data_IF_142853648696
#
_entry.id   IF_142853648696
#
_cell.length_a   1.000
_cell.length_b   1.000
_cell.length_c   1.000
_cell.angle_alpha   90.00
_cell.angle_beta   90.00
_cell.angle_gamma   90.00
#
_symmetry.space_group_name_H-M   'P 1'
#
loop_
_entity.id
_entity.type
_entity.pdbx_description
1 polymer ?
#
# COMPACT_ATOMS: atom_id res chain seq x y z
N UNK A 1 19.09 -4.76 -8.98
CA UNK A 1 18.07 -4.31 -9.17
C UNK A 1 17.60 -3.18 -9.22
N UNK A 2 16.98 -1.85 -10.13
CA UNK A 2 16.58 -0.88 -10.10
C UNK A 2 15.05 -0.89 -9.03
N UNK A 3 14.98 0.18 -8.16
CA UNK A 3 13.84 0.55 -7.40
C UNK A 3 13.23 1.93 -7.99
N UNK A 4 12.32 2.49 -8.50
CA UNK A 4 11.85 3.68 -8.40
C UNK A 4 10.47 4.09 -7.26
N UNK A 5 10.91 5.37 -7.02
CA UNK A 5 9.68 5.72 -5.82
C UNK A 5 9.42 7.50 -6.55
N UNK A 6 8.17 7.69 -6.82
CA UNK A 6 7.73 8.73 -7.27
C UNK A 6 6.33 9.36 -5.99
N UNK A 7 7.25 10.48 -5.90
CA UNK A 7 6.61 11.26 -4.42
C UNK A 7 8.00 11.56 -3.70
N UNK A 8 8.36 12.57 -3.47
CA UNK A 8 9.74 12.03 -2.87
C UNK A 8 9.17 12.95 -0.86
N UNK A 9 7.75 12.80 -1.11
CA UNK A 9 6.89 13.30 0.05
C UNK A 9 7.71 12.18 1.57
N UNK A 10 6.43 12.76 2.44
CA UNK A 10 6.91 11.72 4.11
C UNK A 10 6.88 10.36 3.95
N UNK A 11 6.23 10.02 3.05
CA UNK A 11 5.94 8.35 2.87
C UNK A 11 7.10 8.18 1.78
N UNK A 12 6.78 8.33 0.45
CA UNK A 12 8.15 8.12 -0.32
C UNK A 12 9.24 8.27 0.22
N UNK A 13 9.63 9.31 1.08
CA UNK A 13 11.01 9.45 1.53
C UNK A 13 11.38 8.31 2.46
N UNK A 14 10.55 7.99 3.58
CA UNK A 14 10.73 6.56 4.20
C UNK A 14 10.21 5.32 3.29
N UNK A 15 9.56 5.09 2.59
CA UNK A 15 9.71 3.74 2.20
C UNK A 15 11.11 3.56 1.21
N UNK A 16 11.58 5.11 0.97
CA UNK A 16 13.32 5.25 -0.40
C UNK A 16 13.96 4.85 1.24
N UNK A 17 14.09 5.03 2.65
CA UNK A 17 14.78 4.78 3.48
C UNK A 17 14.44 2.90 3.83
N UNK A 18 13.51 2.66 3.58
CA UNK A 18 13.75 1.27 4.49
C UNK A 18 14.37 0.21 3.16
N UNK A 19 14.03 0.71 1.85
CA UNK A 19 14.64 0.04 0.65
C UNK A 19 16.04 0.21 0.99
N UNK A 20 16.71 1.61 1.22
CA UNK A 20 18.48 1.28 0.84
C UNK A 20 18.98 0.82 2.14
N UNK A 21 18.04 1.06 3.80
CA UNK A 21 18.70 0.54 5.04
C UNK A 21 18.81 -1.07 4.69
N UNK A 22 17.58 -2.05 4.48
CA UNK A 22 17.37 -2.98 4.17
C UNK A 22 18.22 -3.91 2.92
N UNK A 23 18.75 -2.93 2.14
CA UNK A 23 19.49 -3.08 0.41
C UNK A 23 18.67 -4.26 -0.06
N UNK A 24 17.42 -3.44 -0.46
CA UNK A 24 16.51 -4.35 -0.98
C UNK A 24 16.75 -3.99 -2.80
N UNK A 25 17.17 -3.39 -2.90
CA UNK A 25 17.74 -2.59 -4.27
C UNK A 25 19.43 -1.98 -4.08
N UNK A 26 19.88 -2.65 -5.22
CA UNK A 26 21.29 -2.04 -5.80
C UNK A 26 21.31 -0.65 -6.50
N UNK A 27 20.00 -0.16 -7.02
CA UNK A 27 19.85 1.35 -7.52
C UNK A 27 18.72 1.73 -7.02
N UNK A 28 18.51 2.81 -6.56
CA UNK A 28 16.83 3.65 -5.95
C UNK A 28 16.85 4.76 -6.68
N UNK A 29 16.18 4.98 -7.31
CA UNK A 29 15.72 6.43 -7.88
C UNK A 29 14.17 7.11 -7.33
N UNK A 30 14.33 8.39 -6.94
CA UNK A 30 13.72 8.78 -6.30
C UNK A 30 13.22 10.34 -7.12
N UNK A 31 12.00 10.19 -7.31
CA UNK A 31 11.46 11.27 -8.58
C UNK A 31 10.23 12.04 -7.58
N UNK A 32 11.02 13.66 -8.14
CA UNK A 32 9.46 14.44 -7.55
C UNK A 32 9.26 15.54 -8.57
N UNK A 33 8.32 16.24 -8.74
CA UNK A 33 7.81 17.62 -9.21
C UNK A 33 8.54 18.85 -8.85
N UNK A 34 8.90 18.64 -7.51
CA UNK A 34 9.86 19.74 -6.73
C UNK A 34 11.31 20.39 -6.80
N UNK A 35 11.49 21.27 -7.42
CA UNK A 35 12.54 21.38 -8.20
C UNK A 35 13.70 21.14 -7.07
N UNK A 36 14.42 20.29 -7.12
CA UNK A 36 16.02 19.97 -6.19
C UNK A 36 15.25 18.85 -4.67
N UNK A 37 14.21 18.83 -4.51
CA UNK A 37 13.64 18.11 -3.59
C UNK A 37 13.78 16.12 -3.40
N UNK A 38 13.55 15.88 -4.68
CA UNK A 38 14.11 14.53 -4.95
C UNK A 38 15.75 14.32 -4.47
N UNK A 39 16.23 14.98 -5.42
CA UNK A 39 17.94 15.45 -5.38
C UNK A 39 18.28 15.37 -3.74
N UNK A 40 17.63 16.59 -2.92
CA UNK A 40 18.22 16.69 -1.53
C UNK A 40 17.65 15.98 -0.54
N UNK A 41 16.62 14.90 -0.79
CA UNK A 41 16.46 14.03 -0.19
C UNK A 41 17.29 12.43 -0.14
N UNK A 42 17.45 12.24 -1.86
CA UNK A 42 18.65 11.50 -2.15
C UNK A 42 20.00 11.43 -1.47
N UNK A 43 19.96 12.88 -1.38
CA UNK A 43 21.58 13.30 -0.42
C UNK A 43 21.77 12.61 0.27
N UNK A 44 20.64 13.22 1.37
CA UNK A 44 20.75 13.06 2.92
C UNK A 44 20.76 11.71 3.42
N UNK A 45 19.60 10.82 2.31
CA UNK A 45 19.87 9.29 2.51
C UNK A 45 21.24 8.88 2.04
N UNK A 46 21.97 9.38 1.08
CA UNK A 46 23.51 8.74 0.84
C UNK A 46 24.59 8.93 2.04
N UNK A 47 24.50 10.04 2.61
CA UNK A 47 24.73 10.37 3.83
C UNK A 47 25.06 9.70 5.03
N UNK A 48 23.90 8.79 4.87
CA UNK A 48 23.40 8.08 5.89
C UNK A 48 23.90 6.31 5.48
N UNK A 49 24.34 5.81 4.71
CA UNK A 49 24.97 5.31 4.18
C UNK A 49 26.34 4.34 4.62
N UNK A 50 27.13 5.38 5.00
CA UNK A 50 28.37 5.22 5.54
C UNK A 50 28.40 5.09 7.33
N UNK A 51 26.81 5.36 7.60
CA UNK A 51 26.62 5.04 9.35
C UNK A 51 25.99 3.77 9.80
N UNK A 52 25.26 3.72 8.36
CA UNK A 52 24.40 2.08 8.55
C UNK A 52 24.68 1.14 8.31
N UNK A 53 25.62 1.45 6.82
CA UNK A 53 26.46 0.04 6.60
C UNK A 53 25.49 -0.66 5.54
N UNK A 54 25.01 0.38 4.31
CA UNK A 54 24.48 0.37 3.32
C UNK A 54 25.29 0.40 1.94
N UNK A 55 25.30 -0.06 0.70
CA UNK A 55 26.16 0.29 -0.68
C UNK A 55 24.81 0.52 -2.00
N UNK A 56 23.66 0.68 -1.36
CA UNK A 56 22.49 0.95 -2.50
C UNK A 56 22.65 2.42 -2.90
N UNK A 57 22.77 2.31 -4.32
CA UNK A 57 23.27 3.93 -5.04
C UNK A 57 21.94 4.54 -5.48
N UNK A 58 21.65 5.97 -4.46
CA UNK A 58 20.87 6.36 -4.86
C UNK A 58 20.56 7.37 -5.61
N UNK A 59 19.69 8.12 -6.35
CA UNK A 59 19.35 9.22 -7.29
C UNK A 59 18.00 9.89 -7.27
N UNK A 60 17.89 10.99 -6.67
CA UNK A 60 17.02 11.73 -6.62
C UNK A 60 16.83 12.97 -8.64
N UNK A 61 15.62 12.90 -8.86
CA UNK A 61 15.33 13.36 -9.62
C UNK A 61 14.06 14.28 -9.74
N UNK A 62 14.72 15.65 -10.35
CA UNK A 62 13.16 16.62 -10.53
C UNK A 62 12.33 16.57 -12.22
N UNK A 63 11.21 15.72 -11.71
CA UNK A 63 10.66 15.10 -13.04
C UNK A 63 11.17 14.60 -14.35
N UNK A 64 12.30 14.11 -14.28
CA UNK A 64 13.20 13.56 -15.23
C UNK A 64 12.96 11.74 -15.01
N UNK A 65 12.12 11.33 -15.98
CA UNK A 65 11.70 10.08 -15.50
C UNK A 65 12.43 8.82 -16.46
N UNK A 66 12.98 9.81 -17.38
CA UNK A 66 14.12 8.69 -17.89
C UNK A 66 15.18 7.97 -17.37
N UNK A 67 15.35 8.70 -15.64
CA UNK A 67 16.54 7.63 -14.90
C UNK A 67 15.74 6.87 -14.44
N UNK A 68 14.72 6.68 -14.63
CA UNK A 68 13.48 5.39 -13.66
C UNK A 68 14.19 4.12 -14.88
N UNK A 69 14.85 4.60 -15.64
CA UNK A 69 14.69 3.26 -17.09
C UNK A 69 15.20 1.72 -16.74
N UNK A 70 14.61 0.97 -17.08
CA UNK A 70 14.31 -0.53 -16.56
C UNK A 70 14.42 -0.58 -14.93
N UNK A 71 13.55 0.06 -14.30
CA UNK A 71 12.99 -0.56 -13.04
C UNK A 71 12.28 -1.61 -12.96
N UNK A 72 12.91 -2.32 -12.00
CA UNK A 72 11.42 -4.07 -11.59
C UNK A 72 10.33 -3.60 -11.14
N UNK A 73 10.94 -2.86 -10.09
CA UNK A 73 9.23 -2.07 -9.51
C UNK A 73 9.15 -0.24 -9.58
N UNK A 74 8.14 0.27 -9.67
CA UNK A 74 8.19 1.37 -9.51
C UNK A 74 6.82 1.30 -8.55
N UNK A 75 7.14 2.11 -7.50
CA UNK A 75 6.19 2.78 -5.91
C UNK A 75 5.75 4.36 -6.54
N UNK A 76 4.75 4.58 -6.43
CA UNK A 76 3.67 5.76 -6.86
C UNK A 76 3.17 6.17 -5.29
N UNK A 77 3.78 7.18 -5.14
CA UNK A 77 3.28 7.92 -3.51
C UNK A 77 2.87 9.54 -4.08
N UNK A 78 3.04 9.90 -4.96
CA UNK A 78 2.53 10.90 -5.38
C UNK A 78 1.02 11.36 -5.50
N UNK A 79 0.46 12.36 -5.22
CA UNK A 79 -0.62 12.92 -4.69
C UNK A 79 -1.04 14.05 -3.92
N UNK A 80 -2.31 14.67 -3.75
CA UNK A 80 -2.26 15.49 -2.59
C UNK A 80 -2.75 14.93 -1.52
N UNK A 81 -2.52 15.62 -0.45
CA UNK A 81 -3.68 14.69 0.98
C UNK A 81 -5.08 16.24 0.84
N UNK A 82 -6.07 15.48 1.45
CA UNK A 82 -7.19 16.14 1.02
C UNK A 82 -7.26 17.31 2.58
N UNK A 83 -7.19 18.50 1.57
CA UNK A 83 -7.50 19.91 2.16
C UNK A 83 -8.75 20.05 2.98
N UNK A 84 -8.60 20.71 3.77
CA UNK A 84 -9.82 21.80 4.42
C UNK A 84 -11.19 22.06 3.39
N UNK A 85 -12.24 21.71 3.47
CA UNK A 85 -13.31 22.05 2.29
C UNK A 85 -12.99 21.61 1.11
N UNK A 86 -12.11 20.54 0.78
CA UNK A 86 -12.67 19.56 -0.53
C UNK A 86 -12.91 18.33 -0.38
N UNK A 87 -13.73 18.71 -1.71
CA UNK A 87 -15.03 17.15 -1.63
C UNK A 87 -13.95 16.07 -2.02
N UNK A 88 -14.73 14.83 -1.72
CA UNK A 88 -14.00 13.34 -1.69
C UNK A 88 -13.84 13.33 -3.29
N UNK A 89 -14.71 14.21 -4.18
CA UNK A 89 -14.44 14.12 -5.92
C UNK A 89 -13.67 14.64 -6.17
N UNK A 90 -12.96 16.08 -5.74
CA UNK A 90 -12.54 16.64 -5.84
C UNK A 90 -11.12 16.12 -5.51
N UNK A 91 -10.85 15.65 -4.87
CA UNK A 91 -9.55 15.22 -4.43
C UNK A 91 -9.31 13.47 -5.62
N UNK A 92 -9.99 12.81 -5.82
CA UNK A 92 -10.33 11.88 -6.61
C UNK A 92 -9.93 12.41 -8.12
N UNK A 93 -10.32 13.19 -8.29
CA UNK A 93 -10.09 13.92 -9.67
C UNK A 93 -8.89 14.43 -9.98
N UNK A 94 -8.33 15.62 -8.48
CA UNK A 94 -6.77 15.98 -8.43
C UNK A 94 -5.87 14.47 -8.65
N UNK A 95 -5.88 13.50 -7.83
CA UNK A 95 -4.92 12.38 -7.35
C UNK A 95 -5.36 11.16 -8.97
N UNK A 96 -6.12 11.68 -9.46
CA UNK A 96 -6.43 10.46 -10.90
C UNK A 96 -5.50 11.16 -11.85
N UNK A 97 -5.50 12.27 -12.29
CA UNK A 97 -4.66 12.68 -13.07
C UNK A 97 -3.43 12.80 -12.90
N UNK A 98 -2.55 12.76 -11.19
CA UNK A 98 -1.26 12.72 -11.55
C UNK A 98 -1.12 11.50 -11.32
N UNK A 99 -1.90 10.52 -10.77
CA UNK A 99 -1.34 8.79 -10.95
C UNK A 99 -1.45 8.58 -12.35
N UNK A 100 -2.40 8.88 -12.98
CA UNK A 100 -2.32 7.75 -14.42
C UNK A 100 -1.24 8.47 -14.97
N UNK A 101 -0.65 10.06 -15.41
CA UNK A 101 0.14 10.66 -15.69
C UNK A 101 1.61 10.05 -15.19
N UNK A 102 1.88 9.79 -13.65
CA UNK A 102 3.00 8.79 -13.22
C UNK A 102 2.73 8.09 -13.88
N UNK A 103 2.05 7.29 -13.82
CA UNK A 103 2.28 5.58 -14.32
C UNK A 103 2.58 5.45 -15.62
N UNK A 104 1.82 6.24 -16.89
CA UNK A 104 2.01 6.32 -17.98
C UNK A 104 3.69 6.80 -18.26
N UNK A 105 4.14 7.78 -17.43
CA UNK A 105 5.45 8.13 -17.18
C UNK A 105 6.30 7.44 -17.07
N UNK A 106 6.52 6.44 -15.93
CA UNK A 106 7.20 5.64 -15.94
C UNK A 106 7.26 3.98 -16.56
N UNK A 107 5.86 3.85 -17.43
CA UNK A 107 6.36 2.52 -18.55
C UNK A 107 6.52 3.07 -20.11
N UNK A 108 6.88 4.78 -20.06
CA UNK A 108 7.84 4.48 -20.93
C UNK A 108 8.95 4.18 -20.89
N UNK A 109 9.83 4.33 -19.51
CA UNK A 109 10.86 3.88 -19.49
C UNK A 109 11.25 2.33 -18.93
N UNK A 110 10.20 2.21 -18.30
CA UNK A 110 10.28 0.90 -17.58
C UNK A 110 9.37 0.07 -18.29
N UNK A 111 8.41 -0.40 -18.74
CA UNK A 111 7.67 -1.12 -19.85
C UNK A 111 6.95 -2.56 -19.28
N UNK A 112 7.94 -3.28 -18.54
CA UNK A 112 7.96 -4.03 -17.83
C UNK A 112 7.98 -4.16 -16.26
N UNK A 113 7.58 -3.01 -15.52
CA UNK A 113 7.80 -2.65 -13.94
C UNK A 113 6.39 -3.08 -13.97
N UNK A 114 6.90 -3.59 -12.13
CA UNK A 114 5.58 -3.71 -11.03
C UNK A 114 5.58 -2.07 -10.82
N UNK A 115 4.00 -1.96 -10.79
CA UNK A 115 3.45 -1.08 -10.10
C UNK A 115 2.72 -1.39 -9.10
N UNK A 116 3.75 -0.38 -7.94
CA UNK A 116 2.74 -0.36 -6.78
C UNK A 116 2.39 0.75 -6.55
N UNK A 117 0.83 1.25 -5.62
CA UNK A 117 0.44 2.21 -5.47
C UNK A 117 -0.24 2.30 -4.08
N UNK A 118 0.13 3.42 -3.49
CA UNK A 118 0.53 3.93 -2.10
C UNK A 118 -0.08 5.03 -2.21
N UNK A 119 -0.77 5.74 -2.94
CA UNK A 119 -1.70 7.09 -3.25
C UNK A 119 -2.93 7.08 -3.18
N UNK A 120 -4.17 8.21 -2.61
CA UNK A 120 -4.96 7.87 -2.06
C UNK A 120 -5.78 8.57 -3.23
N UNK A 121 -7.89 8.19 -2.88
CA UNK A 121 -7.79 6.72 -2.46
C UNK A 121 -7.07 5.54 -2.91
N UNK A 122 -6.56 4.90 -2.06
CA UNK A 122 -5.36 3.93 -2.86
C UNK A 122 -6.10 2.45 -3.72
N UNK A 123 -7.71 2.39 -3.63
CA UNK A 123 -8.47 1.24 -4.19
C UNK A 123 -8.68 1.89 -5.72
N UNK A 124 -9.21 2.82 -5.67
CA UNK A 124 -9.37 4.16 -6.97
C UNK A 124 -8.28 4.04 -7.41
N UNK A 125 -6.92 4.82 -7.28
CA UNK A 125 -6.30 4.82 -7.44
C UNK A 125 -4.96 3.96 -8.09
N UNK A 126 -5.32 2.64 -7.52
CA UNK A 126 -4.71 1.38 -8.19
C UNK A 126 -5.86 0.62 -9.44
N UNK A 127 -6.95 0.83 -9.17
CA UNK A 127 -7.85 0.58 -10.56
C UNK A 127 -8.06 1.26 -11.51
N UNK A 128 -7.55 2.59 -11.31
CA UNK A 128 -7.21 3.71 -12.35
C UNK A 128 -5.81 3.12 -13.23
N UNK A 129 -5.08 3.22 -12.31
CA UNK A 129 -3.28 2.73 -13.15
C UNK A 129 -3.49 1.42 -13.62
N UNK A 130 -4.04 0.45 -13.27
CA UNK A 130 -3.95 -0.59 -14.33
C UNK A 130 -5.02 -0.51 -15.44
N UNK A 131 -6.43 0.29 -15.65
CA UNK A 131 -6.91 0.82 -16.76
C UNK A 131 -5.64 1.42 -17.52
N UNK A 132 -5.03 2.95 -17.01
CA UNK A 132 -4.19 3.56 -17.70
C UNK A 132 -3.45 3.21 -18.41
N UNK A 133 -2.31 2.12 -17.98
CA UNK A 133 -0.93 1.35 -18.07
C UNK A 133 -1.78 0.19 -18.93
N UNK A 134 -2.76 -0.25 -18.75
CA UNK A 134 -2.63 -1.80 -19.86
C UNK A 134 -1.99 -2.81 -19.49
N UNK A 135 -0.95 -2.85 -18.26
CA UNK A 135 -0.14 -3.90 -17.43
C UNK A 135 -1.35 -4.91 -17.56
N UNK A 136 -0.80 -6.11 -17.61
CA UNK A 136 -1.59 -7.68 -16.98
C UNK A 136 -1.69 -7.13 -15.52
N UNK A 137 -2.89 -7.64 -14.99
CA UNK A 137 -3.29 -7.63 -13.62
C UNK A 137 -2.17 -7.77 -12.39
N UNK A 138 -2.00 -8.85 -12.79
CA UNK A 138 -0.68 -9.10 -12.12
C UNK A 138 0.61 -8.13 -11.17
N UNK A 139 1.13 -6.96 -12.18
CA UNK A 139 1.69 -6.26 -12.40
C UNK A 139 0.98 -4.70 -11.61
N UNK A 140 0.33 -4.76 -11.40
CA UNK A 140 -0.01 -3.53 -10.56
C UNK A 140 -1.27 -3.97 -9.12
N UNK A 141 -0.36 -3.37 -7.83
CA UNK A 141 -0.99 -3.65 -6.57
C UNK A 141 -1.15 -2.43 -6.16
N UNK A 142 -1.74 -2.43 -5.33
CA UNK A 142 -2.22 -1.04 -4.37
C UNK A 142 -1.58 -1.99 -3.08
N UNK A 143 -0.76 -1.08 -1.97
CA UNK A 143 -0.31 -1.27 -0.83
C UNK A 143 -1.71 -0.88 0.03
N UNK A 144 -2.13 -1.28 0.90
CA UNK A 144 -3.32 -1.34 1.90
C UNK A 144 -3.56 -2.19 3.12
N UNK A 145 -3.75 -3.23 2.82
CA UNK A 145 -4.21 -3.93 4.09
C UNK A 145 -2.24 -4.65 4.50
N UNK A 146 -1.81 -3.96 4.11
CA UNK A 146 -0.34 -5.12 4.70
C UNK A 146 -0.26 -3.51 6.00
N UNK A 147 -0.67 -2.45 5.44
CA UNK A 147 -0.43 -0.91 6.75
C UNK A 147 -1.92 -1.47 7.74
N UNK A 148 -2.91 -1.88 6.95
CA UNK A 148 -3.84 -2.13 7.92
C UNK A 148 -3.82 -2.99 8.93
N UNK A 149 -3.53 -4.25 8.19
CA UNK A 149 -2.96 -5.68 9.12
C UNK A 149 -1.57 -5.18 10.37
N UNK A 150 -0.83 -3.95 9.92
CA UNK A 150 -0.18 -3.87 10.93
C UNK A 150 -0.53 -3.08 12.66
N UNK A 151 -1.75 -2.52 11.54
CA UNK A 151 -2.65 -1.89 12.46
C UNK A 151 -3.06 -2.15 13.60
N UNK A 152 -4.17 -3.46 12.75
CA UNK A 152 -4.81 -4.69 13.46
C UNK A 152 -3.98 -5.41 14.47
N UNK A 153 -2.60 -5.99 13.81
CA UNK A 153 -1.41 -6.36 15.08
C UNK A 153 -1.07 -5.70 16.13
N UNK A 154 -1.23 -4.07 16.17
CA UNK A 154 -0.52 -3.18 16.97
C UNK A 154 -1.75 -3.20 18.23
N UNK A 155 -3.03 -3.00 17.74
CA UNK A 155 -4.44 -3.23 18.81
C UNK A 155 -4.36 -4.38 19.46
N UNK A 156 -4.20 -5.67 18.62
CA UNK A 156 -4.09 -6.79 18.89
C UNK A 156 -2.95 -7.18 20.40
N UNK A 157 -1.88 -6.93 20.00
CA UNK A 157 -0.53 -6.35 21.27
C UNK A 157 -1.50 -6.14 22.14
N UNK A 158 -1.63 -4.67 22.14
CA UNK A 158 -2.00 -3.64 23.42
C UNK A 158 -2.96 -4.32 24.13
N UNK A 159 -4.10 -5.15 23.85
CA UNK A 159 -5.00 -6.08 24.32
C UNK A 159 -4.20 -7.41 25.01
N UNK A 160 -3.28 -7.87 24.91
CA UNK A 160 -2.63 -9.23 24.55
C UNK A 160 -1.58 -9.16 25.44
N UNK A 161 -0.90 -7.94 25.36
CA UNK A 161 -0.14 -7.88 25.87
C UNK A 161 1.79 -8.94 25.37
N UNK A 162 2.06 -8.81 24.37
CA UNK A 162 2.51 -9.84 23.64
C UNK A 162 2.95 -9.16 22.61
N UNK A 163 4.42 -10.12 21.88
CA UNK A 163 4.99 -9.99 20.54
C UNK A 163 3.93 -9.69 19.57
N UNK A 164 4.31 -8.34 18.34
CA UNK A 164 3.94 -8.05 17.32
C UNK A 164 4.34 -9.21 16.38
N UNK A 165 5.42 -9.78 16.69
CA UNK A 165 6.35 -10.81 15.91
C UNK A 165 5.54 -11.83 15.71
N UNK A 166 4.92 -12.62 16.54
CA UNK A 166 4.26 -13.67 17.08
C UNK A 166 2.43 -13.39 16.59
N UNK A 167 1.96 -12.04 16.14
CA UNK A 167 0.89 -12.04 15.40
C UNK A 167 0.39 -12.76 14.66
N UNK A 168 -0.33 -13.29 13.75
CA UNK A 168 -0.98 -13.56 12.26
C UNK A 168 -2.40 -13.00 12.52
N UNK A 169 -2.56 -11.32 11.80
CA UNK A 169 -3.89 -10.74 11.72
C UNK A 169 -4.31 -10.56 10.41
N UNK A 170 -5.00 -10.26 9.78
CA UNK A 170 -5.34 -9.92 8.12
C UNK A 170 -6.67 -8.64 8.39
N UNK A 171 -6.24 -8.10 7.51
CA UNK A 171 -7.50 -6.92 7.10
C UNK A 171 -7.63 -7.34 5.72
N UNK A 172 -8.71 -7.38 5.09
CA UNK A 172 -9.15 -7.56 3.83
C UNK A 172 -10.36 -6.26 3.97
N UNK A 173 -10.74 -6.12 2.52
CA UNK A 173 -11.77 -4.90 1.62
C UNK A 173 -10.52 -3.22 1.21
N UNK A 174 -11.89 -2.97 1.22
CA UNK A 174 -11.21 -1.45 1.43
C UNK A 174 -10.35 -0.59 1.67
N UNK A 175 -9.53 0.32 1.19
CA UNK A 175 -8.50 0.95 2.13
C UNK A 175 -8.94 2.43 2.95
N UNK A 176 -9.89 1.99 3.83
CA UNK A 176 -11.18 3.22 4.42
C UNK A 176 -11.60 3.20 5.85
N UNK A 177 -11.61 3.56 6.18
CA UNK A 177 -11.99 3.89 7.81
C UNK A 177 -13.24 3.03 8.12
N UNK A 178 -14.37 3.37 6.76
CA UNK A 178 -15.58 2.30 6.68
C UNK A 178 -15.57 0.98 5.74
N UNK A 179 -14.43 0.85 4.87
CA UNK A 179 -14.19 -0.38 4.00
C UNK A 179 -13.62 -1.24 4.66
N UNK A 180 -12.74 -1.39 5.39
CA UNK A 180 -11.69 -2.44 5.29
C UNK A 180 -12.18 -3.12 6.65
N UNK A 181 -11.60 -4.39 6.77
CA UNK A 181 -12.45 -5.54 7.37
C UNK A 181 -11.25 -6.38 8.30
N UNK A 182 -11.28 -6.18 9.74
CA UNK A 182 -10.40 -6.76 10.08
C UNK A 182 -10.89 -8.13 10.51
N UNK A 183 -10.28 -9.15 10.12
CA UNK A 183 -10.65 -11.01 10.44
C UNK A 183 -10.36 -11.04 11.66
N UNK A 184 -10.79 -11.10 12.86
CA UNK A 184 -10.62 -11.45 14.24
C UNK A 184 -11.12 -12.82 14.31
N UNK A 185 -11.53 -13.30 13.58
CA UNK A 185 -11.94 -14.76 13.64
C UNK A 185 -10.66 -15.50 13.61
N UNK A 186 -9.94 -14.64 12.08
CA UNK A 186 -8.88 -15.51 11.61
C UNK A 186 -7.56 -15.56 12.35
N UNK A 187 -7.63 -14.26 13.03
CA UNK A 187 -6.28 -13.47 13.79
C UNK A 187 -5.83 -15.16 14.94
N UNK A 188 -4.62 -15.20 14.67
CA UNK A 188 -3.91 -15.58 15.57
C UNK A 188 -2.84 -15.41 16.48
N UNK A 189 -2.63 -15.62 18.18
CA UNK A 189 -1.02 -15.11 18.60
C UNK A 189 -0.25 -16.65 18.81
N UNK A 190 0.70 -16.87 17.85
CA UNK A 190 1.68 -17.83 17.66
C UNK A 190 0.29 -19.33 16.81
N UNK A 191 -0.35 -19.43 16.34
CA UNK A 191 -1.68 -20.10 15.69
C UNK A 191 -2.45 -20.49 16.90
N UNK A 192 -2.66 -20.05 17.98
CA UNK A 192 -3.50 -20.23 18.89
C UNK A 192 -4.54 -19.11 18.86
N UNK A 193 -5.73 -19.29 18.20
CA UNK A 193 -6.70 -18.35 17.95
C UNK A 193 -7.20 -16.99 19.19
N UNK A 194 -7.24 -15.73 18.68
CA UNK A 194 -6.96 -14.67 19.80
C UNK A 194 -8.71 -14.71 20.67
N UNK A 195 -9.16 -15.35 19.84
CA UNK A 195 -10.74 -15.69 20.67
C UNK A 195 -10.48 -16.14 21.95
N UNK A 196 -9.43 -17.20 22.22
CA UNK A 196 -9.09 -17.87 23.58
C UNK A 196 -8.52 -17.24 24.16
N UNK A 197 -8.28 -16.03 23.94
CA UNK A 197 -6.97 -14.83 24.98
C UNK A 197 -8.41 -13.17 25.06
N UNK A 198 -9.25 -13.47 24.23
CA UNK A 198 -9.81 -11.71 24.58
C UNK A 198 -11.44 -12.47 24.31
N UNK A 199 -12.32 -11.51 25.19
CA UNK A 199 -13.56 -11.66 24.65
C UNK A 199 -14.25 -10.86 23.46
N UNK A 200 -15.30 -11.57 23.15
CA UNK A 200 -15.98 -10.77 21.84
C UNK A 200 -15.68 -9.35 21.85
N UNK A 201 -16.28 -8.71 23.04
CA UNK A 201 -16.64 -7.08 22.80
C UNK A 201 -15.12 -6.82 22.96
N UNK A 202 -14.06 -6.97 23.20
CA UNK A 202 -12.69 -6.79 23.36
C UNK A 202 -12.07 -7.16 21.76
N UNK A 203 -12.48 -7.78 20.92
CA UNK A 203 -12.14 -8.11 19.54
C UNK A 203 -12.64 -7.20 18.87
N UNK A 204 -14.47 -6.73 19.33
CA UNK A 204 -15.06 -5.69 18.27
C UNK A 204 -14.58 -4.50 18.69
N UNK A 205 -13.80 -4.27 19.86
CA UNK A 205 -13.00 -3.09 20.34
C UNK A 205 -11.73 -2.59 19.33
N UNK A 206 -10.99 -3.87 19.48
CA UNK A 206 -9.75 -3.84 18.58
C UNK A 206 -10.33 -3.56 17.07
N UNK A 207 -11.12 -4.42 16.67
CA UNK A 207 -11.83 -3.91 14.85
C UNK A 207 -11.80 -2.63 14.51
N UNK A 208 -12.72 -2.09 15.99
CA UNK A 208 -13.08 -0.87 15.66
C UNK A 208 -11.84 0.15 15.61
N UNK A 209 -10.92 0.03 16.59
CA UNK A 209 -9.65 0.94 16.74
C UNK A 209 -8.89 0.85 15.36
N UNK A 210 -8.81 -0.81 14.69
CA UNK A 210 -8.15 -0.82 13.81
C UNK A 210 -8.95 -0.16 12.40
N UNK A 211 -10.24 -0.05 12.13
CA UNK A 211 -10.86 0.87 11.24
C UNK A 211 -10.22 2.25 11.22
N UNK A 212 -10.52 2.81 12.62
CA UNK A 212 -10.08 4.41 12.68
C UNK A 212 -8.71 4.94 12.42
N UNK A 213 -7.78 3.86 12.73
CA UNK A 213 -6.53 4.03 13.43
C UNK A 213 -5.43 5.13 11.95
N UNK A 214 -6.19 5.23 10.55
CA UNK A 214 -5.25 6.13 9.97
C UNK A 214 -6.05 7.38 10.54
N UNK A 215 -7.52 7.84 10.88
CA UNK A 215 -8.07 9.19 11.34
C UNK A 215 -7.36 9.39 12.93
N UNK A 216 -6.85 8.52 13.93
CA UNK A 216 -7.21 8.26 14.90
C UNK A 216 -5.15 9.43 14.61
N UNK A 217 -4.22 8.46 13.90
CA UNK A 217 -3.11 9.07 13.86
C UNK A 217 -2.94 11.10 12.90
N UNK A 218 -3.68 11.00 12.28
CA UNK A 218 -4.02 12.25 11.00
C UNK A 218 -4.51 13.30 12.46
N UNK A 219 -5.00 12.79 13.39
CA UNK A 219 -5.65 13.45 15.25
C UNK A 219 -4.35 14.10 15.87
N UNK A 220 -3.74 13.01 15.89
CA UNK A 220 -2.54 13.30 16.74
C UNK A 220 -1.20 13.85 15.91
N UNK A 221 -1.30 14.31 14.74
CA UNK A 221 0.04 14.54 14.06
C UNK A 221 -0.16 15.38 13.46
N UNK A 222 -1.67 16.07 12.91
CA UNK A 222 -1.95 17.30 12.08
C UNK A 222 -1.75 16.63 10.60
N UNK A 223 -1.69 15.73 10.43
CA UNK A 223 -1.33 14.80 8.93
C UNK A 223 -1.34 13.61 9.17
N UNK A 224 -1.10 12.86 7.60
CA UNK A 224 -1.39 11.10 7.48
C UNK A 224 -0.07 10.76 7.97
N UNK A 225 -0.22 9.47 8.18
CA UNK A 225 0.95 8.71 9.41
C UNK A 225 1.81 8.35 7.35
N UNK A 226 3.41 8.35 8.27
CA UNK A 226 4.30 8.40 6.66
C UNK A 226 5.49 7.09 7.38
N UNK A 227 5.45 6.64 8.51
CA UNK A 227 6.56 5.72 9.00
C UNK A 227 5.72 4.37 8.53
N UNK A 228 4.63 3.72 9.10
CA UNK A 228 3.81 2.44 8.52
C UNK A 228 3.79 2.44 7.60
N UNK A 229 3.08 3.11 6.48
CA UNK A 229 2.84 3.15 5.02
C UNK A 229 3.91 3.10 4.22
N UNK A 230 5.31 3.88 4.80
CA UNK A 230 6.69 3.70 3.92
C UNK A 230 6.77 2.20 4.04
N UNK A 231 6.98 1.88 5.38
CA UNK A 231 7.88 0.58 5.35
C UNK A 231 6.73 -0.33 5.07
N UNK A 232 5.43 -0.43 5.01
CA UNK A 232 4.62 -1.65 4.56
C UNK A 232 5.07 -1.34 3.02
N UNK A 233 5.22 -0.38 2.07
CA UNK A 233 5.49 -0.32 1.09
C UNK A 233 6.99 -0.97 0.53
N UNK A 234 7.82 -0.54 1.26
CA UNK A 234 9.25 -1.11 1.41
C UNK A 234 8.86 -2.97 1.33
N UNK A 235 8.38 -3.22 2.41
CA UNK A 235 7.80 -4.81 2.75
C UNK A 235 7.34 -5.60 1.37
N UNK A 236 6.58 -4.99 0.73
CA UNK A 236 5.98 -5.33 -0.60
C UNK A 236 6.85 -5.16 -1.67
N UNK A 237 7.42 -3.98 -2.06
CA UNK A 237 8.77 -4.23 -2.75
C UNK A 237 9.64 -5.50 -2.49
N UNK A 238 10.40 -5.41 -1.00
CA UNK A 238 11.24 -6.66 -1.27
C UNK A 238 10.80 -8.34 -1.38
N UNK A 239 9.38 -8.36 -1.23
CA UNK A 239 8.98 -9.30 -1.11
C UNK A 239 8.70 -9.57 -2.81
N UNK A 240 8.37 -8.84 -3.60
CA UNK A 240 8.80 -8.91 -5.38
C UNK A 240 10.12 -8.90 -5.46
N UNK A 241 11.24 -7.96 -5.05
CA UNK A 241 12.69 -8.01 -5.40
C UNK A 241 13.36 -9.16 -5.34
N UNK A 242 13.05 -9.73 -4.24
CA UNK A 242 13.79 -11.08 -3.39
C UNK A 242 12.89 -12.71 -3.68
N UNK A 243 11.79 -12.11 -4.47
CA UNK A 243 10.55 -13.65 -4.58
C UNK A 243 10.53 -13.80 -3.71
N UNK A 244 10.36 -13.43 -2.59
CA UNK A 244 9.60 -14.39 -1.16
C UNK A 244 8.84 -15.02 -1.04
N UNK A 245 8.02 -14.98 -1.89
CA UNK A 245 5.94 -15.48 -1.83
C UNK A 245 5.57 -15.24 -0.79
N UNK A 246 5.74 -13.86 0.06
CA UNK A 246 4.77 -13.83 0.76
C UNK A 246 3.46 -13.57 1.16
N UNK A 247 2.70 -13.86 1.96
CA UNK A 247 0.95 -13.73 1.36
C UNK A 247 0.96 -12.62 2.30
N UNK A 248 0.49 -11.46 1.72
CA UNK A 248 -0.07 -10.02 2.16
C UNK A 248 -1.03 -9.78 1.38
N UNK A 249 -2.14 -8.79 2.86
CA UNK A 249 -3.27 -8.26 1.87
C UNK A 249 -2.96 -7.17 1.02
N UNK A 250 -3.39 -7.23 -0.18
CA UNK A 250 -3.29 -6.39 -1.24
C UNK A 250 -4.22 -6.07 -1.86
N UNK A 251 -4.51 -4.34 -2.34
CA UNK A 251 -5.44 -4.54 -3.44
C UNK A 251 -4.83 -4.72 -4.84
N UNK A 252 -5.64 -5.71 -5.62
CA UNK A 252 -5.61 -6.21 -6.85
C UNK A 252 -6.69 -6.56 -7.51
N UNK A 253 -6.68 -6.33 -9.04
CA UNK A 253 -7.81 -6.68 -9.45
C UNK A 253 -8.57 -8.20 -9.45
N UNK A 254 -9.75 -7.82 -9.09
CA UNK A 254 -10.54 -9.26 -8.93
C UNK A 254 -11.12 -9.80 -10.07
N UNK A 255 -11.50 -10.71 -10.52
CA UNK A 255 -12.32 -11.20 -11.97
C UNK A 255 -12.49 -12.98 -11.25
N UNK A 256 -13.71 -12.57 -10.12
CA UNK A 256 -14.45 -13.49 -9.55
C UNK A 256 -14.30 -13.82 -8.16
N UNK A 257 -13.12 -13.71 -7.88
CA UNK A 257 -12.86 -14.01 -6.30
C UNK A 257 -13.54 -13.12 -5.48
N UNK A 258 -13.74 -14.07 -4.37
CA UNK A 258 -14.45 -13.24 -3.48
C UNK A 258 -15.76 -13.18 -4.03
N UNK A 259 -16.22 -13.42 -4.88
CA UNK A 259 -17.41 -12.99 -5.39
C UNK A 259 -17.72 -11.19 -6.57
N UNK A 260 -16.55 -11.22 -6.28
CA UNK A 260 -16.25 -9.64 -7.09
C UNK A 260 -15.43 -9.48 -8.06
N UNK A 261 -15.82 -8.85 -9.24
CA UNK A 261 -15.50 -8.60 -10.56
C UNK A 261 -15.69 -7.27 -11.11
N UNK A 262 -14.60 -7.18 -11.67
CA UNK A 262 -13.88 -5.56 -12.51
C UNK A 262 -13.72 -4.44 -10.87
N UNK A 263 -13.16 -4.84 -10.15
CA UNK A 263 -12.42 -4.06 -9.24
C UNK A 263 -11.01 -4.18 -8.96
N UNK A 264 -10.56 -3.09 -8.33
CA UNK A 264 -9.78 -3.58 -7.20
C UNK A 264 -9.72 -3.44 -5.84
N UNK A 265 -9.28 -4.42 -5.27
CA UNK A 265 -9.65 -4.60 -3.41
C UNK A 265 -9.05 -5.35 -2.68
N UNK A 266 -8.80 -5.46 -1.35
CA UNK A 266 -8.17 -5.90 -0.67
C UNK A 266 -8.26 -7.57 -0.41
N UNK A 267 -7.29 -8.58 -0.64
CA UNK A 267 -7.13 -9.67 -0.31
C UNK A 267 -6.08 -10.41 0.14
N UNK A 268 -5.67 -11.58 0.44
CA UNK A 268 -4.90 -12.29 0.39
C UNK A 268 -4.26 -12.42 -0.62
N UNK A 269 -3.12 -11.94 -0.65
CA UNK A 269 -2.31 -12.25 -2.14
C UNK A 269 -0.83 -13.01 -1.76
N UNK A 270 -0.16 -13.78 -2.92
CA UNK A 270 0.97 -14.36 -2.61
C UNK A 270 1.74 -13.14 -3.38
N UNK A 271 2.82 -12.71 -3.02
CA UNK A 271 3.55 -11.97 -3.53
C UNK A 271 4.79 -12.12 -3.88
N UNK A 272 5.34 -12.01 -5.40
CA UNK A 272 6.56 -12.76 -5.47
C UNK A 272 7.21 -11.81 -6.96
N UNK A 273 8.02 -12.65 -7.56
CA UNK A 273 8.62 -11.31 -8.54
C UNK A 273 7.83 -11.07 -9.96
N UNK A 274 6.75 -11.71 -10.01
CA UNK A 274 5.80 -11.55 -11.13
C UNK A 274 5.27 -10.57 -11.07
N UNK A 275 4.90 -10.46 -9.58
CA UNK A 275 4.05 -9.20 -8.99
C UNK A 275 3.33 -10.10 -8.08
N UNK A 276 1.72 -9.81 -8.03
CA UNK A 276 1.00 -10.99 -7.43
C UNK A 276 0.34 -12.07 -8.09
N UNK A 277 0.82 -13.39 -7.39
CA UNK A 277 0.87 -14.33 -8.31
C UNK A 277 -0.33 -15.13 -7.88
N UNK A 278 -1.30 -15.30 -7.02
CA UNK A 278 -2.13 -16.18 -6.94
C UNK A 278 -2.87 -15.35 -5.49
N UNK A 279 -4.11 -15.33 -5.57
CA UNK A 279 -5.37 -15.18 -4.72
C UNK A 279 -4.96 -16.10 -3.60
N UNK A 280 -5.46 -16.28 -1.98
CA UNK A 280 -5.25 -16.97 -1.48
C UNK A 280 -7.20 -16.85 -0.70
N UNK A 281 -8.04 -17.93 -0.75
CA UNK A 281 -9.33 -17.96 -0.61
C UNK A 281 -9.36 -17.91 0.83
N UNK A 282 -9.52 -17.19 1.71
CA UNK A 282 -9.52 -17.11 2.92
C UNK A 282 -11.45 -17.85 3.43
N UNK A 283 -12.15 -18.50 3.14
CA UNK A 283 -13.63 -18.83 3.19
C UNK A 283 -14.01 -17.37 3.94
N UNK A 284 -14.58 -17.12 3.91
CA UNK A 284 -15.19 -16.33 4.35
C UNK A 284 -16.85 -16.83 4.82
N UNK A 285 -16.88 -16.06 6.33
CA UNK A 285 -18.03 -16.50 6.95
C UNK A 285 -19.40 -15.54 5.50
N UNK A 286 -20.77 -15.84 5.99
CA UNK A 286 -21.65 -15.10 5.49
C UNK A 286 -22.22 -13.91 6.17
N UNK A 287 -21.63 -13.62 7.16
CA UNK A 287 -21.32 -12.05 7.55
C UNK A 287 -20.05 -11.44 7.38
N UNK A 288 -18.94 -12.45 7.12
CA UNK A 288 -17.67 -11.43 6.60
C UNK A 288 -17.68 -11.10 5.28
N UNK A 289 -18.51 -12.06 4.14
CA UNK A 289 -18.94 -12.05 2.90
C UNK A 289 -20.03 -10.86 2.79
N UNK A 290 -21.09 -10.45 3.78
CA UNK A 290 -22.04 -9.35 3.71
C UNK A 290 -21.51 -8.04 3.72
N UNK A 291 -20.22 -7.91 4.55
CA UNK A 291 -19.46 -6.73 4.59
C UNK A 291 -18.31 -6.51 3.34
N UNK A 292 -17.93 -7.64 3.17
CA UNK A 292 -16.76 -7.70 1.72
C UNK A 292 -17.72 -6.85 0.85
N UNK A 293 -19.00 -7.58 0.66
CA UNK A 293 -19.30 -6.53 -0.39
C UNK A 293 -19.90 -5.37 -0.42
N UNK A 294 -20.25 -4.94 0.89
CA UNK A 294 -19.86 -3.49 1.13
C UNK A 294 -19.41 -2.52 0.56
N UNK A 295 -18.42 -3.40 1.54
CA UNK A 295 -17.11 -3.06 1.18
C UNK A 295 -16.81 -2.43 -0.53
N UNK A 296 -16.62 -3.43 -1.32
CA UNK A 296 -16.83 -3.40 -2.57
C UNK A 296 -17.43 -2.50 -3.25
N UNK A 297 -19.15 -2.64 -2.52
CA UNK A 297 -19.65 -1.41 -3.63
C UNK A 297 -19.17 -0.10 -3.26
N UNK A 298 -18.81 0.24 -1.57
CA UNK A 298 -17.95 1.57 -1.57
C UNK A 298 -17.22 1.68 -2.26
N UNK A 299 -16.36 1.23 -2.69
CA UNK A 299 -15.13 1.10 -3.84
C UNK A 299 -15.70 1.30 -4.98
N UNK A 300 -16.71 0.69 -5.88
CA UNK A 300 -17.69 0.83 -6.86
C UNK A 300 -18.02 2.22 -6.75
N UNK A 301 -18.30 3.12 -6.12
CA UNK A 301 -19.03 4.34 -6.24
C UNK A 301 -18.20 5.18 -6.07
N UNK A 302 -17.35 4.92 -5.30
CA UNK A 302 -15.69 6.18 -5.54
C UNK A 302 -15.38 5.80 -6.97
N UNK A 303 -14.94 4.60 -7.17
CA UNK A 303 -14.37 4.72 -9.45
C UNK A 303 -15.63 5.27 -9.95
N UNK A 304 -16.36 5.07 -9.79
CA UNK A 304 -17.74 5.99 -11.04
C UNK A 304 -17.50 7.37 -10.91
N UNK A 305 -16.44 7.72 -10.13
CA UNK A 305 -15.85 9.54 -10.47
C UNK A 305 -15.35 9.25 -11.10
N UNK A 306 -14.33 8.15 -11.58
CA UNK A 306 -13.34 8.26 -12.83
C UNK A 306 -14.15 8.70 -13.99
N UNK A 307 -15.43 7.93 -13.86
CA UNK A 307 -16.10 8.15 -15.54
C UNK A 307 -16.60 9.60 -15.86
N UNK A 308 -16.40 10.48 -14.86
CA UNK A 308 -16.57 11.57 -14.88
C UNK A 308 -16.00 12.99 -15.51
N UNK A 309 -14.60 12.23 -15.19
CA UNK A 309 -13.37 13.09 -15.38
C UNK A 309 -12.91 12.92 -16.69
#
# INVERSE_FOLDING_TARGET
MKVTVVGAGAVGATCADNIVRREIAEELVLVDIKEGFAEGKALDLTQTASLLGFNTRITGVTGDYSKTAGSAVCVITSGIPRKPGMTREELIGTNAKIVENVAKSLLEYSPNAIIVVISNPMDTMTYLALKATGLPKNRVIGMGGILDSARFKTYLQKALDCSQSDLHATVIGGHGDTTMIPLTRLATLNGTPVSNFLSEDQLKQVAADTMVGGATLTKLLGTSAWYAPGAAGAALVESIVRNQKKVFPCCVALDGEYGQKDICLGVPVVIGSNGWEKIIDYKLNDAEQAEFNKSAEAVRNMNAVLDTL
#
